data_IF_769354413293
#
_entry.id   IF_769354413293
#
_cell.length_a   1.000
_cell.length_b   1.000
_cell.length_c   1.000
_cell.angle_alpha   90.00
_cell.angle_beta   90.00
_cell.angle_gamma   90.00
#
_symmetry.space_group_name_H-M   'P 1'
#
loop_
_entity.id
_entity.type
_entity.pdbx_description
1 polymer ?
#
# COMPACT_ATOMS: atom_id res chain seq x y z
N UNK A 1 -34.23 8.48 0.17
CA UNK A 1 -33.08 8.55 0.33
C UNK A 1 -32.12 9.51 0.31
N UNK A 2 -31.84 10.28 -0.75
CA UNK A 2 -30.74 10.94 -0.74
C UNK A 2 -30.89 12.41 0.26
N UNK A 3 -32.21 12.78 0.56
CA UNK A 3 -32.91 13.80 1.54
C UNK A 3 -32.52 13.52 3.02
N UNK A 4 -32.00 12.27 3.36
CA UNK A 4 -31.70 12.03 4.44
C UNK A 4 -30.61 11.71 4.80
N UNK A 5 -30.12 11.20 3.85
CA UNK A 5 -28.36 10.95 3.64
C UNK A 5 -27.69 12.56 4.14
N UNK A 6 -28.46 13.60 3.40
CA UNK A 6 -28.00 14.85 3.30
C UNK A 6 -28.26 15.74 4.12
N UNK A 7 -28.47 15.36 5.15
CA UNK A 7 -28.85 16.25 6.65
C UNK A 7 -28.10 15.90 7.83
N UNK A 8 -27.44 14.71 7.40
CA UNK A 8 -26.42 13.45 8.18
C UNK A 8 -25.02 14.38 7.77
N UNK A 9 -24.46 15.46 8.82
CA UNK A 9 -23.04 15.51 9.27
C UNK A 9 -22.37 14.63 8.69
N UNK A 10 -21.03 14.51 7.67
CA UNK A 10 -20.24 13.95 7.05
C UNK A 10 -18.97 13.57 8.15
N UNK A 11 -18.95 14.56 8.96
CA UNK A 11 -17.63 14.10 10.04
C UNK A 11 -18.28 13.71 11.24
N UNK A 12 -19.44 13.71 11.87
CA UNK A 12 -20.32 12.62 13.04
C UNK A 12 -20.24 11.33 12.19
N UNK A 13 -20.61 11.40 10.85
CA UNK A 13 -20.67 9.78 10.66
C UNK A 13 -19.64 9.01 10.30
N UNK A 14 -18.43 9.74 9.95
CA UNK A 14 -16.99 9.32 9.89
C UNK A 14 -16.37 8.26 11.17
N UNK A 15 -16.74 9.43 12.39
CA UNK A 15 -16.02 9.11 13.70
C UNK A 15 -17.26 8.24 14.18
N UNK A 16 -18.91 7.60 13.78
CA UNK A 16 -19.31 6.99 14.63
C UNK A 16 -19.18 5.51 13.35
N UNK A 17 -18.97 5.80 12.10
CA UNK A 17 -18.49 4.37 11.58
C UNK A 17 -17.30 4.08 12.05
N UNK A 18 -16.00 4.71 12.29
CA UNK A 18 -14.84 4.33 12.71
C UNK A 18 -15.09 4.18 14.11
N UNK A 19 -15.56 4.17 14.96
CA UNK A 19 -15.84 4.04 16.29
C UNK A 19 -16.54 2.33 16.52
N UNK A 20 -17.50 2.45 15.28
CA UNK A 20 -18.41 0.88 15.17
C UNK A 20 -17.73 -0.02 14.28
N UNK A 21 -16.75 0.42 13.88
CA UNK A 21 -15.62 -0.54 13.41
C UNK A 21 -14.63 -0.99 14.64
N UNK A 22 -13.88 -0.25 15.30
CA UNK A 22 -12.88 -0.11 16.79
C UNK A 22 -14.18 -1.43 17.59
N UNK A 23 -14.94 -1.07 17.85
CA UNK A 23 -16.14 -2.10 18.86
C UNK A 23 -16.44 -3.04 17.77
N UNK A 24 -16.83 -3.43 17.09
CA UNK A 24 -16.42 -4.75 16.03
C UNK A 24 -15.28 -5.77 16.07
N UNK A 25 -14.18 -4.88 15.83
CA UNK A 25 -12.91 -5.60 16.34
C UNK A 25 -12.26 -5.78 17.79
N UNK A 26 -13.18 -5.07 18.72
CA UNK A 26 -12.97 -5.81 19.97
C UNK A 26 -13.97 -6.73 20.36
N UNK A 27 -15.05 -6.65 19.95
CA UNK A 27 -16.19 -7.42 20.49
C UNK A 27 -15.71 -9.27 19.51
N UNK A 28 -14.92 -8.94 18.56
CA UNK A 28 -14.64 -10.61 17.53
C UNK A 28 -13.31 -11.01 17.80
N UNK A 29 -12.66 -9.85 18.79
CA UNK A 29 -11.05 -10.15 19.17
C UNK A 29 -10.24 -10.62 18.02
N UNK A 30 -10.92 -10.05 16.67
CA UNK A 30 -9.80 -9.62 14.99
C UNK A 30 -8.94 -9.56 15.35
N UNK A 31 -7.70 -10.10 15.28
CA UNK A 31 -6.33 -10.00 14.83
C UNK A 31 -6.05 -8.92 13.34
N UNK A 32 -5.04 -7.95 13.69
CA UNK A 32 -5.38 -6.96 12.65
C UNK A 32 -3.53 -6.74 12.59
N UNK A 33 -3.09 -7.61 11.20
CA UNK A 33 -1.90 -7.99 11.19
C UNK A 33 -1.14 -7.01 9.82
N UNK A 34 -2.04 -6.79 9.09
CA UNK A 34 -2.09 -5.43 7.84
C UNK A 34 -2.47 -4.62 7.81
N UNK A 35 -2.27 -3.86 7.65
CA UNK A 35 -3.05 -2.16 7.35
C UNK A 35 -2.37 -1.74 6.12
N UNK A 36 -2.73 -1.69 5.17
CA UNK A 36 -2.81 -0.76 4.21
C UNK A 36 -3.47 1.01 3.93
N UNK A 37 -2.53 1.40 3.93
CA UNK A 37 -2.74 3.28 3.70
C UNK A 37 -2.96 3.32 2.05
N UNK A 38 -3.92 3.47 1.82
CA UNK A 38 -4.11 4.05 0.05
C UNK A 38 -4.84 5.59 0.11
N UNK A 39 -4.48 6.15 -0.95
CA UNK A 39 -5.27 7.66 -1.21
C UNK A 39 -6.42 7.33 -2.53
N UNK A 40 -7.16 8.09 -2.12
CA UNK A 40 -8.53 7.87 -3.62
C UNK A 40 -8.70 8.85 -3.29
N UNK A 41 -9.34 8.79 -4.85
CA UNK A 41 -9.83 10.44 -5.18
C UNK A 41 -11.28 9.81 -5.83
N UNK A 42 -12.36 11.09 -5.15
CA UNK A 42 -13.81 10.55 -5.15
C UNK A 42 -14.10 10.80 -6.79
N UNK A 43 -14.51 10.26 -7.35
CA UNK A 43 -15.35 10.34 -8.58
C UNK A 43 -16.89 10.80 -8.50
N UNK A 44 -16.60 12.36 -9.55
CA UNK A 44 -17.84 12.96 -9.18
C UNK A 44 -17.99 14.19 -8.54
N UNK A 45 -16.93 14.80 -7.65
CA UNK A 45 -16.43 15.91 -7.29
C UNK A 45 -15.55 17.02 -8.37
N UNK A 46 -15.31 16.41 -9.38
CA UNK A 46 -13.92 17.26 -10.12
C UNK A 46 -15.07 18.52 -10.64
N UNK A 47 -14.42 19.51 -10.18
CA UNK A 47 -14.68 20.84 -10.68
C UNK A 47 -14.06 21.14 -12.20
N UNK A 48 -14.96 21.47 -12.85
CA UNK A 48 -14.68 21.38 -14.47
C UNK A 48 -13.63 22.99 -14.50
N UNK A 49 -14.00 23.82 -13.75
CA UNK A 49 -13.52 25.10 -13.56
C UNK A 49 -11.78 25.11 -13.47
N UNK A 50 -12.08 24.25 -12.16
CA UNK A 50 -10.54 24.05 -11.61
C UNK A 50 -9.92 23.28 -11.80
N UNK A 51 -9.95 22.62 -12.80
CA UNK A 51 -9.86 21.20 -13.39
C UNK A 51 -9.08 20.21 -12.11
N UNK A 52 -9.99 20.04 -11.41
CA UNK A 52 -9.03 18.97 -10.19
C UNK A 52 -10.63 18.59 -9.40
N UNK A 53 -9.94 17.37 -8.94
CA UNK A 53 -10.85 16.45 -8.16
C UNK A 53 -10.69 17.14 -6.71
N UNK A 54 -12.07 17.58 -5.86
CA UNK A 54 -12.12 18.47 -4.77
C UNK A 54 -11.94 17.67 -3.56
N UNK A 55 -11.88 16.28 -3.73
CA UNK A 55 -12.11 15.53 -2.51
C UNK A 55 -11.15 14.35 -2.81
N UNK A 56 -9.87 14.69 -2.09
CA UNK A 56 -8.99 13.43 -1.98
C UNK A 56 -9.39 12.68 -0.54
N UNK A 57 -9.04 11.51 -0.07
CA UNK A 57 -9.18 10.54 0.86
C UNK A 57 -8.46 9.65 1.03
N UNK A 58 -7.95 9.45 2.30
CA UNK A 58 -6.60 8.67 2.75
C UNK A 58 -7.11 7.70 3.51
N UNK A 59 -7.53 6.50 3.60
CA UNK A 59 -8.03 5.09 4.00
C UNK A 59 -6.97 4.02 4.61
N UNK A 60 -7.01 4.13 6.39
CA UNK A 60 -6.37 2.81 6.73
C UNK A 60 -7.31 1.61 6.62
N UNK A 61 -7.21 0.78 6.16
CA UNK A 61 -7.99 -0.75 5.35
C UNK A 61 -7.30 -1.84 5.95
N UNK A 62 -7.94 -2.38 7.04
CA UNK A 62 -7.08 -3.61 7.32
C UNK A 62 -7.88 -5.35 6.40
N UNK A 63 -6.48 -5.86 5.59
CA UNK A 63 -6.39 -6.33 4.64
C UNK A 63 -7.36 -8.07 5.49
N UNK A 64 -6.73 -8.33 7.01
CA UNK A 64 -7.25 -9.99 7.86
C UNK A 64 -8.82 -9.17 8.17
N UNK A 65 -9.11 -8.04 8.34
CA UNK A 65 -10.28 -7.97 9.06
C UNK A 65 -11.70 -7.55 7.80
N UNK A 66 -11.15 -6.45 7.35
CA UNK A 66 -12.20 -6.16 6.03
C UNK A 66 -12.49 -4.71 6.49
N UNK A 67 -12.10 -4.26 7.51
CA UNK A 67 -12.50 -2.81 8.55
C UNK A 67 -11.64 -1.87 7.85
N UNK A 68 -12.05 -0.93 7.94
CA UNK A 68 -11.35 1.02 7.95
C UNK A 68 -11.21 1.28 9.04
N UNK A 69 -10.05 1.42 9.57
CA UNK A 69 -9.74 1.97 11.04
C UNK A 69 -9.12 3.51 11.12
N UNK A 70 -9.43 4.15 9.69
CA UNK A 70 -9.59 5.69 9.90
C UNK A 70 -9.58 5.88 8.32
N UNK A 71 -10.15 7.27 8.17
CA UNK A 71 -10.03 7.96 7.29
C UNK A 71 -9.99 9.46 6.98
N UNK A 72 -9.12 10.10 6.46
CA UNK A 72 -9.34 11.27 6.24
C UNK A 72 -9.54 11.92 4.83
N UNK A 73 -10.14 13.23 5.23
CA UNK A 73 -10.02 14.00 3.80
C UNK A 73 -9.25 14.65 3.86
N UNK A 74 -8.57 15.13 2.44
CA UNK A 74 -7.51 15.76 2.11
C UNK A 74 -7.90 16.63 0.92
N UNK A 75 -7.30 18.03 1.09
CA UNK A 75 -7.96 19.42 0.26
C UNK A 75 -7.29 19.27 -1.23
N UNK A 76 -6.44 18.20 -1.34
CA UNK A 76 -5.28 18.56 -2.66
C UNK A 76 -4.56 16.96 -2.48
N UNK A 77 -4.06 16.14 -3.81
CA UNK A 77 -3.01 15.20 -3.89
C UNK A 77 -1.47 15.51 -2.87
N UNK A 78 -1.66 16.33 -3.00
CA UNK A 78 0.17 17.20 -2.73
C UNK A 78 0.33 17.15 -1.04
N UNK A 79 -1.40 17.11 -0.61
CA UNK A 79 -1.47 16.63 1.15
C UNK A 79 -1.24 15.28 1.56
N UNK A 80 -1.48 14.38 0.94
CA UNK A 80 -1.44 13.23 1.17
C UNK A 80 -0.81 12.54 1.89
N UNK A 81 0.71 13.11 1.45
CA UNK A 81 2.09 12.18 3.01
C UNK A 81 1.56 12.97 4.14
N UNK A 82 1.44 14.17 4.34
CA UNK A 82 1.14 14.73 5.79
C UNK A 82 -0.34 13.87 6.43
N UNK A 83 -1.01 14.10 5.53
CA UNK A 83 -2.64 13.15 6.00
C UNK A 83 -2.08 11.56 6.65
N UNK A 84 -1.28 10.95 5.30
CA UNK A 84 -1.00 9.90 5.99
C UNK A 84 0.21 9.83 7.54
N UNK A 85 0.97 10.81 7.52
CA UNK A 85 1.49 11.15 9.07
C UNK A 85 0.76 10.94 9.79
N UNK A 86 -0.46 12.03 9.73
CA UNK A 86 -1.75 12.20 10.45
C UNK A 86 -2.54 11.22 10.87
N UNK A 87 -2.90 10.34 9.91
CA UNK A 87 -3.64 8.72 9.87
C UNK A 87 -2.62 8.13 10.68
N UNK A 88 -1.73 7.80 10.07
CA UNK A 88 -0.46 6.92 10.83
C UNK A 88 -0.84 7.51 12.89
N UNK A 89 -0.11 8.34 13.36
CA UNK A 89 -0.41 9.13 14.76
C UNK A 89 -1.56 8.57 15.31
N UNK A 90 -2.72 8.52 14.25
CA UNK A 90 -4.09 7.99 15.01
C UNK A 90 -4.24 6.24 15.42
N UNK A 91 -3.54 5.60 14.58
CA UNK A 91 -3.45 4.23 14.55
C UNK A 91 -2.71 3.65 15.20
N UNK A 92 -3.19 2.41 15.74
CA UNK A 92 -2.13 1.51 16.47
C UNK A 92 -1.10 0.61 15.87
N UNK A 93 0.01 1.43 15.50
CA UNK A 93 0.31 0.83 14.81
C UNK A 93 1.91 -0.54 14.82
N UNK A 94 1.51 -0.69 16.41
CA UNK A 94 2.48 -1.60 17.22
C UNK A 94 2.25 -2.51 16.75
N UNK A 95 3.50 -3.54 16.20
CA UNK A 95 3.26 -5.25 15.79
C UNK A 95 2.37 -5.08 14.73
N UNK A 96 2.33 -4.73 13.67
CA UNK A 96 0.95 -4.66 12.52
C UNK A 96 1.99 -4.13 11.51
N UNK A 97 2.06 -4.52 10.40
CA UNK A 97 2.81 -4.48 9.21
C UNK A 97 1.53 -3.23 7.97
N UNK A 98 2.51 -2.22 7.75
CA UNK A 98 1.35 -1.25 7.32
C UNK A 98 2.09 -1.04 5.82
N UNK A 99 1.34 -1.67 5.07
CA UNK A 99 1.91 -1.14 3.37
C UNK A 99 1.28 0.03 2.75
N UNK A 100 1.87 0.84 1.80
CA UNK A 100 1.66 2.07 1.62
C UNK A 100 2.33 1.98 0.12
N UNK A 101 1.60 2.75 -1.00
CA UNK A 101 1.72 2.71 -2.70
C UNK A 101 3.15 3.30 -2.69
N UNK A 102 3.78 4.13 -3.74
CA UNK A 102 4.37 5.23 -4.14
C UNK A 102 4.98 5.69 -3.81
N UNK A 103 3.62 6.99 -3.97
CA UNK A 103 3.65 8.16 -3.15
C UNK A 103 4.01 8.38 -1.44
N UNK A 104 3.22 7.40 -0.86
CA UNK A 104 3.91 6.86 0.89
C UNK A 104 5.27 6.63 0.78
N UNK A 105 5.81 6.73 -0.48
CA UNK A 105 7.61 5.76 0.20
C UNK A 105 8.33 7.14 0.19
N UNK A 106 7.94 7.18 1.56
CA UNK A 106 9.10 8.51 2.09
C UNK A 106 10.03 8.10 3.52
N UNK A 107 10.81 8.34 3.63
CA UNK A 107 11.82 8.27 4.92
C UNK A 107 11.11 8.23 5.95
N UNK A 108 10.69 9.55 5.93
CA UNK A 108 9.88 9.80 6.98
C UNK A 108 8.76 9.03 7.93
N UNK A 109 7.94 8.43 6.64
CA UNK A 109 7.26 7.58 6.81
C UNK A 109 7.61 6.14 7.44
N UNK A 110 8.43 5.92 6.73
CA UNK A 110 9.48 4.50 7.51
C UNK A 110 9.70 4.89 8.56
N UNK A 111 10.53 5.44 8.95
CA UNK A 111 10.75 5.87 10.67
C UNK A 111 9.37 6.05 11.45
N UNK A 112 9.15 6.86 11.28
CA UNK A 112 7.47 7.02 12.27
C UNK A 112 6.77 5.20 12.22
N UNK A 113 6.88 4.56 11.60
CA UNK A 113 6.46 3.40 11.25
C UNK A 113 7.08 2.49 11.87
N UNK A 114 8.37 2.78 11.85
CA UNK A 114 9.43 1.87 13.38
C UNK A 114 9.36 2.26 14.51
N UNK A 115 8.93 3.61 14.81
CA UNK A 115 9.60 4.59 16.09
C UNK A 115 8.38 3.76 16.80
N UNK A 116 7.37 3.44 16.26
CA UNK A 116 5.69 3.21 17.01
C UNK A 116 5.87 1.82 16.43
N UNK A 117 7.32 0.70 16.33
CA UNK A 117 7.05 -0.39 16.92
C UNK A 117 6.14 -1.26 15.83
N UNK A 118 5.74 -0.92 14.22
CA UNK A 118 5.44 -1.68 13.13
C UNK A 118 6.45 -1.92 12.09
N UNK A 119 5.64 -2.60 11.35
CA UNK A 119 6.33 -3.03 10.31
C UNK A 119 5.93 -2.36 8.94
N UNK A 120 7.10 -2.34 7.84
CA UNK A 120 6.54 -1.63 6.50
C UNK A 120 6.67 -2.45 5.70
N UNK A 121 5.72 -2.55 4.72
CA UNK A 121 5.74 -2.83 3.03
C UNK A 121 5.89 -2.21 2.20
N UNK A 122 6.50 -1.13 1.61
CA UNK A 122 6.18 0.00 0.73
C UNK A 122 6.79 -0.22 -0.51
N UNK A 123 5.68 0.26 -1.47
CA UNK A 123 6.28 0.43 -2.85
C UNK A 123 7.26 1.26 -3.33
N UNK A 124 8.56 1.09 -4.65
CA UNK A 124 8.90 1.81 -5.22
C UNK A 124 9.21 1.95 -6.34
N UNK A 125 8.96 3.26 -6.94
CA UNK A 125 9.14 3.78 -8.49
C UNK A 125 10.31 4.89 -8.37
N UNK A 126 10.00 5.90 -9.49
CA UNK A 126 10.74 6.72 -9.73
C UNK A 126 11.00 7.34 -8.95
N UNK A 127 9.82 8.01 -8.16
CA UNK A 127 9.90 8.99 -7.14
C UNK A 127 10.69 8.74 -6.14
N UNK A 128 11.48 7.10 -6.28
CA UNK A 128 12.98 6.75 -5.22
C UNK A 128 13.91 6.46 -6.06
N UNK A 129 14.63 7.33 -7.39
CA UNK A 129 15.04 7.01 -8.58
C UNK A 129 16.03 5.75 -7.70
N UNK A 130 17.37 6.16 -6.89
CA UNK A 130 18.32 5.06 -6.19
C UNK A 130 17.76 4.43 -5.75
N UNK A 131 16.87 3.67 -4.68
CA UNK A 131 16.42 2.90 -4.34
C UNK A 131 15.47 2.06 -5.87
N UNK A 132 15.02 2.61 -6.94
CA UNK A 132 14.69 2.09 -8.08
C UNK A 132 15.56 1.49 -9.03
N UNK A 133 16.93 1.86 -8.83
CA UNK A 133 17.88 1.43 -9.41
C UNK A 133 18.46 0.29 -9.05
N UNK A 134 18.54 0.42 -7.55
CA UNK A 134 19.15 -0.87 -6.95
C UNK A 134 17.83 -1.73 -7.79
N UNK A 135 16.47 -2.07 -7.77
CA UNK A 135 15.82 -2.72 -8.57
C UNK A 135 16.39 -3.16 -9.49
N UNK A 136 16.22 -2.38 -10.78
CA UNK A 136 16.30 -2.45 -11.85
C UNK A 136 17.54 -2.91 -12.64
N UNK A 137 18.96 -2.84 -11.69
CA UNK A 137 20.33 -3.69 -11.93
C UNK A 137 20.65 -4.71 -11.32
N UNK A 138 19.66 -5.17 -10.36
CA UNK A 138 19.73 -6.57 -10.15
C UNK A 138 18.61 -7.58 -9.81
N UNK A 139 17.36 -6.94 -10.17
CA UNK A 139 16.57 -7.81 -10.20
C UNK A 139 15.21 -7.50 -11.60
N UNK A 140 16.01 -7.36 -12.69
CA UNK A 140 15.21 -7.49 -14.20
C UNK A 140 14.92 -8.64 -14.56
N UNK A 141 13.69 -8.84 -15.46
CA UNK A 141 12.73 -9.61 -15.76
C UNK A 141 13.61 -11.41 -16.03
N UNK A 142 14.51 -11.30 -16.42
CA UNK A 142 15.43 -11.86 -16.86
C UNK A 142 16.38 -12.64 -15.77
N UNK A 143 16.53 -11.97 -14.90
CA UNK A 143 17.61 -12.46 -13.24
C UNK A 143 16.01 -12.93 -12.39
N UNK A 144 15.20 -12.30 -12.11
CA UNK A 144 13.93 -12.96 -11.47
C UNK A 144 14.26 -14.61 -11.82
N UNK A 145 14.47 -14.93 -12.75
CA UNK A 145 14.34 -16.66 -12.95
C UNK A 145 15.43 -17.59 -11.59
N UNK A 146 16.91 -16.91 -11.40
CA UNK A 146 17.65 -16.93 -10.44
C UNK A 146 16.88 -16.81 -9.09
N UNK A 147 15.99 -17.12 -8.90
CA UNK A 147 15.24 -16.64 -7.53
C UNK A 147 13.78 -17.86 -7.32
N UNK A 148 13.14 -18.02 -8.60
CA UNK A 148 11.89 -18.83 -8.55
C UNK A 148 12.03 -20.02 -7.86
N UNK A 149 13.25 -20.47 -7.42
CA UNK A 149 13.10 -21.50 -6.89
C UNK A 149 12.17 -20.78 -5.05
N UNK A 150 12.60 -19.84 -4.74
CA UNK A 150 12.28 -19.23 -3.75
C UNK A 150 11.22 -18.10 -3.79
N UNK A 151 10.46 -18.39 -4.65
CA UNK A 151 9.39 -17.40 -5.09
C UNK A 151 8.15 -17.99 -4.53
N UNK A 152 7.16 -17.48 -4.18
CA UNK A 152 6.12 -17.91 -3.46
C UNK A 152 5.01 -17.26 -4.85
N UNK A 153 4.33 -18.66 -5.32
CA UNK A 153 3.31 -18.00 -6.53
C UNK A 153 1.39 -18.22 -6.22
N UNK A 154 1.03 -17.37 -6.96
CA UNK A 154 -0.28 -17.52 -7.03
C UNK A 154 -1.25 -17.18 -8.19
N UNK A 155 -1.82 -18.05 -8.50
CA UNK A 155 -2.83 -18.35 -9.56
C UNK A 155 -3.87 -17.80 -9.51
N UNK A 156 -4.49 -16.48 -9.81
CA UNK A 156 -5.65 -16.58 -10.09
C UNK A 156 -6.56 -16.25 -11.42
N UNK A 157 -7.73 -17.02 -11.52
CA UNK A 157 -8.38 -16.94 -12.64
C UNK A 157 -9.14 -15.58 -12.23
N UNK A 158 -9.23 -14.89 -13.27
CA UNK A 158 -10.05 -13.08 -13.42
C UNK A 158 -11.28 -13.63 -14.41
N UNK A 159 -11.81 -13.01 -14.26
CA UNK A 159 -13.54 -12.72 -14.63
C UNK A 159 -12.91 -12.45 -16.34
N UNK A 160 -14.18 -13.73 -17.10
CA UNK A 160 -13.82 -13.69 -18.43
C UNK A 160 -12.57 -14.61 -19.30
N UNK A 161 -12.25 -15.52 -18.17
CA UNK A 161 -10.91 -16.25 -18.08
C UNK A 161 -9.19 -15.92 -18.50
N UNK A 162 -9.57 -14.45 -17.91
CA UNK A 162 -8.11 -14.11 -17.71
C UNK A 162 -6.69 -14.63 -16.70
N UNK A 163 -5.95 -15.11 -17.18
CA UNK A 163 -5.01 -16.06 -15.46
C UNK A 163 -3.96 -14.93 -15.73
N UNK A 164 -4.02 -14.89 -14.58
CA UNK A 164 -3.19 -13.90 -13.52
C UNK A 164 -2.15 -14.99 -12.93
N UNK A 165 -0.85 -14.72 -12.93
CA UNK A 165 0.36 -15.35 -12.36
C UNK A 165 1.11 -14.48 -11.58
N UNK A 166 0.92 -14.08 -10.42
CA UNK A 166 2.27 -13.75 -9.22
C UNK A 166 3.08 -14.26 -8.68
N UNK A 167 4.26 -14.21 -8.81
CA UNK A 167 5.62 -14.50 -8.00
C UNK A 167 5.66 -13.51 -7.27
N UNK A 168 6.12 -14.20 -6.03
CA UNK A 168 6.63 -12.67 -4.69
C UNK A 168 7.52 -13.32 -4.88
N UNK A 169 9.07 -12.54 -4.56
CA UNK A 169 10.63 -12.89 -4.10
C UNK A 169 10.79 -12.09 -3.17
N UNK A 170 11.35 -12.59 -2.01
CA UNK A 170 11.89 -11.46 -0.88
C UNK A 170 13.31 -11.71 -1.11
N UNK A 171 14.42 -10.46 -0.82
CA UNK A 171 15.60 -10.80 -0.87
C UNK A 171 16.19 -9.81 0.31
N UNK A 172 16.78 -10.11 1.25
CA UNK A 172 17.52 -9.95 2.52
C UNK A 172 18.70 -8.78 1.93
N UNK A 173 18.02 -7.58 2.51
CA UNK A 173 18.78 -6.51 2.23
C UNK A 173 20.30 -6.90 2.82
N UNK A 174 21.27 -6.19 2.54
CA UNK A 174 22.41 -6.50 2.67
C UNK A 174 23.48 -5.33 2.12
N UNK A 175 24.51 -4.69 2.31
CA UNK A 175 25.73 -3.59 1.91
C UNK A 175 25.71 -3.89 0.40
N UNK A 176 25.76 -5.02 -0.18
CA UNK A 176 26.24 -4.66 -1.64
C UNK A 176 24.83 -4.35 -2.44
N UNK A 177 23.71 -3.86 -1.98
CA UNK A 177 22.54 -3.30 -2.82
C UNK A 177 23.14 -1.49 -2.38
N UNK A 178 23.93 -1.32 -1.44
CA UNK A 178 24.36 0.61 -1.15
C UNK A 178 23.94 0.82 0.46
N UNK A 179 24.25 1.79 0.41
CA UNK A 179 24.22 2.46 2.00
C UNK A 179 23.13 3.21 1.90
N UNK A 180 21.63 2.09 2.19
CA UNK A 180 20.22 2.96 2.20
C UNK A 180 19.44 2.84 3.80
N UNK A 181 20.42 1.98 4.15
CA UNK A 181 20.07 1.66 5.71
C UNK A 181 19.91 3.00 7.06
N UNK A 182 20.54 3.66 6.78
CA UNK A 182 20.87 5.02 7.32
C UNK A 182 19.66 5.94 7.26
N UNK A 183 19.18 5.81 6.02
CA UNK A 183 18.08 6.50 5.22
C UNK A 183 16.79 5.93 5.44
N UNK A 184 16.96 4.46 5.10
CA UNK A 184 15.76 4.01 5.94
C UNK A 184 15.86 2.87 6.83
N UNK A 185 15.03 3.52 7.86
CA UNK A 185 15.14 3.11 9.44
C UNK A 185 14.69 1.97 9.54
N UNK A 186 15.39 0.38 9.67
CA UNK A 186 14.38 -1.04 9.93
C UNK A 186 14.45 -1.53 8.62
N UNK A 187 14.94 -0.79 7.54
CA UNK A 187 14.89 -1.45 6.20
C UNK A 187 16.12 -3.32 6.54
N UNK A 188 15.05 -4.11 6.14
CA UNK A 188 15.75 -5.77 6.22
C UNK A 188 15.67 -6.44 4.58
N UNK A 189 15.04 -5.79 3.89
CA UNK A 189 14.37 -7.02 2.72
C UNK A 189 14.08 -5.72 1.58
N UNK A 190 14.13 -6.73 0.48
CA UNK A 190 13.72 -6.14 -0.88
C UNK A 190 12.63 -6.73 -1.63
N UNK A 191 11.59 -6.48 -1.50
CA UNK A 191 10.67 -7.68 -2.23
C UNK A 191 10.28 -7.18 -3.56
N UNK A 192 10.06 -8.28 -4.26
CA UNK A 192 9.83 -7.97 -5.54
C UNK A 192 8.67 -9.14 -6.14
N UNK A 193 7.46 -8.22 -6.58
CA UNK A 193 6.02 -8.96 -7.44
C UNK A 193 6.09 -8.96 -8.91
N UNK A 194 6.57 -10.06 -9.38
CA UNK A 194 6.33 -10.28 -10.82
C UNK A 194 4.75 -10.43 -11.10
N UNK A 195 4.01 -9.57 -12.51
CA UNK A 195 2.77 -10.63 -12.72
C UNK A 195 2.79 -10.91 -14.23
N UNK A 196 2.78 -12.09 -14.52
CA UNK A 196 2.04 -12.38 -15.82
C UNK A 196 1.04 -12.54 -16.20
N UNK A 197 -0.13 -11.73 -16.80
CA UNK A 197 -1.24 -12.15 -17.51
C UNK A 197 -1.04 -12.48 -18.63
N UNK A 198 -2.04 -13.17 -18.88
CA UNK A 198 -2.67 -14.09 -20.74
C UNK A 198 -4.38 -13.14 -20.57
N UNK A 199 -4.50 -13.24 -21.25
CA UNK A 199 -5.92 -13.33 -21.71
C UNK A 199 -6.14 -14.35 -22.81
N UNK A 200 -7.83 -14.73 -22.27
CA UNK A 200 -8.42 -15.52 -23.23
C UNK A 200 -8.20 -15.58 -24.57
N UNK A 201 -7.40 -15.91 -25.81
CA UNK A 201 -7.53 -16.15 -27.23
C UNK A 201 -6.23 -15.24 -28.03
N UNK A 202 -5.55 -15.40 -26.92
CA UNK A 202 -4.54 -14.10 -27.14
C UNK A 202 -2.90 -14.81 -26.45
N UNK A 203 -2.01 -15.07 -27.48
CA UNK A 203 -1.09 -15.58 -27.21
C UNK A 203 0.23 -14.81 -26.51
N UNK A 204 -0.58 -13.11 -26.15
CA UNK A 204 0.43 -12.09 -26.03
C UNK A 204 0.54 -11.90 -24.65
N UNK A 205 1.81 -12.84 -23.32
CA UNK A 205 1.77 -12.73 -22.17
C UNK A 205 2.33 -11.32 -21.61
N UNK A 206 1.76 -10.61 -20.89
CA UNK A 206 1.64 -9.33 -20.39
C UNK A 206 2.39 -9.30 -18.97
N UNK A 207 3.78 -8.74 -18.72
CA UNK A 207 4.46 -8.63 -17.83
C UNK A 207 4.40 -7.14 -17.05
N UNK A 208 4.57 -7.55 -15.57
CA UNK A 208 4.62 -6.56 -14.68
C UNK A 208 5.09 -6.59 -13.56
N UNK A 209 6.29 -6.04 -13.41
CA UNK A 209 7.03 -5.87 -11.96
C UNK A 209 6.96 -4.89 -11.32
N UNK A 210 6.83 -4.69 -10.03
CA UNK A 210 6.65 -4.39 -8.91
C UNK A 210 7.72 -3.94 -7.62
N UNK A 211 7.88 -3.10 -7.24
CA UNK A 211 9.24 -3.55 -6.22
C UNK A 211 8.79 -2.77 -4.97
N UNK A 212 9.44 -3.24 -3.91
CA UNK A 212 9.01 -2.91 -2.45
C UNK A 212 10.47 -2.97 -1.73
N UNK A 213 10.37 -2.20 -0.51
CA UNK A 213 11.14 -2.20 0.92
C UNK A 213 10.60 -2.97 1.64
N UNK A 214 11.13 -3.44 2.60
CA UNK A 214 10.35 -3.85 3.53
C UNK A 214 11.55 -4.14 5.02
N UNK A 215 10.40 -3.79 6.28
CA UNK A 215 11.23 -3.79 7.08
C UNK A 215 11.17 -5.51 8.21
N UNK A 216 10.71 -5.94 7.61
CA UNK A 216 10.65 -7.59 7.78
C UNK A 216 11.71 -8.63 7.63
N UNK A 217 11.87 -9.21 7.81
CA UNK A 217 13.52 -10.47 6.76
C UNK A 217 11.75 -11.11 6.14
#
# INVERSE_FOLDING_TARGET
MARIIGLVDPDEFSLCFTRWCNEVQHEKLLETIHIAIDGKSLKGTYDNREKKCLTHMVNAYSFDTGLVFGQLITSSKSNEITTIQELLKLLRVKGRVISLDAMGCQCSIAELIVDRKGDYVISVKDNQPSLHKVFTDNFSLGQLSDYSEYAYEEEEIGKRGRKVLRSYIVILFTEKFGDFTVKWKGLKSLCVAATYQQKKGDDSRSVGIRYFISSKK
#
